data_IF_192921134869
#
_entry.id   IF_192921134869
#
_cell.length_a   1.000
_cell.length_b   1.000
_cell.length_c   1.000
_cell.angle_alpha   90.00
_cell.angle_beta   90.00
_cell.angle_gamma   90.00
#
_symmetry.space_group_name_H-M   'P 1'
#
loop_
_entity.id
_entity.type
_entity.pdbx_description
1 polymer ?
#
# COMPACT_ATOMS: atom_id res chain seq x y z
N UNK A 1 -8.28 0.91 -11.69
CA UNK A 1 -8.61 0.35 -10.49
C UNK A 1 -7.30 -0.76 -10.08
N UNK A 2 -7.00 -0.92 -9.26
CA UNK A 2 -5.37 -1.87 -8.98
C UNK A 2 -5.82 -2.25 -7.31
N UNK A 3 -5.17 -3.92 -7.79
CA UNK A 3 -4.65 -4.29 -5.74
C UNK A 3 -3.75 -4.37 -5.48
N UNK A 4 -3.04 -3.26 -6.49
CA UNK A 4 -1.33 -2.86 -5.82
C UNK A 4 -1.71 -1.19 -6.15
N UNK A 5 -0.92 -0.51 -5.46
CA UNK A 5 -0.45 0.83 -5.59
C UNK A 5 0.14 1.18 -7.11
N UNK A 6 0.34 2.49 -7.57
CA UNK A 6 0.86 2.57 -8.75
C UNK A 6 2.31 2.94 -8.31
N UNK A 7 3.34 3.02 -8.96
CA UNK A 7 4.64 3.52 -8.49
C UNK A 7 4.87 4.59 -8.03
N UNK A 8 4.05 5.90 -8.93
CA UNK A 8 4.03 7.15 -8.48
C UNK A 8 3.49 7.63 -7.16
N UNK A 9 2.56 6.64 -6.59
CA UNK A 9 1.65 7.00 -5.65
C UNK A 9 2.72 5.81 -3.97
N UNK A 10 2.92 4.77 -4.75
CA UNK A 10 4.11 4.34 -3.40
C UNK A 10 5.35 5.34 -2.57
N UNK A 11 5.40 5.92 -4.00
CA UNK A 11 7.04 7.32 -3.70
C UNK A 11 6.33 8.15 -2.65
N UNK A 12 5.27 8.28 -2.97
CA UNK A 12 5.13 9.91 -1.99
C UNK A 12 4.40 8.99 -0.22
N UNK A 13 4.15 7.28 0.17
CA UNK A 13 3.64 7.06 0.70
C UNK A 13 4.78 6.47 1.88
N UNK A 14 5.77 7.20 2.10
CA UNK A 14 6.99 6.87 3.29
C UNK A 14 7.63 5.56 3.37
N UNK A 15 6.79 5.05 2.79
CA UNK A 15 7.46 3.26 2.88
C UNK A 15 8.66 3.11 1.69
N UNK A 16 8.87 4.69 0.64
CA UNK A 16 9.81 4.28 -0.29
C UNK A 16 11.07 4.84 0.21
N UNK A 17 11.56 4.25 1.03
CA UNK A 17 13.14 4.34 1.24
C UNK A 17 14.35 3.65 0.28
N UNK A 18 13.98 3.48 -1.11
CA UNK A 18 14.99 3.30 -1.74
C UNK A 18 15.16 1.32 -1.85
N UNK A 19 14.78 1.03 -0.66
CA UNK A 19 14.92 -0.41 -0.68
C UNK A 19 14.01 -1.46 0.31
N UNK A 20 13.46 -2.73 -0.04
CA UNK A 20 12.73 -3.49 0.37
C UNK A 20 12.91 -3.76 2.04
N UNK A 21 12.22 -2.41 2.58
CA UNK A 21 12.56 -2.53 4.25
C UNK A 21 11.22 -3.39 4.58
N UNK A 22 11.60 -3.53 5.94
CA UNK A 22 10.69 -4.22 6.85
C UNK A 22 9.30 -4.00 6.93
N UNK A 23 9.07 -2.00 6.61
CA UNK A 23 7.88 -1.61 6.84
C UNK A 23 7.29 -1.86 5.17
N UNK A 24 7.75 -2.09 4.35
CA UNK A 24 7.15 -2.62 3.34
C UNK A 24 6.68 -3.99 3.03
N UNK A 25 7.78 -5.19 3.91
CA UNK A 25 6.93 -6.41 4.00
C UNK A 25 6.20 -6.42 5.06
N UNK A 26 5.81 -6.10 5.77
CA UNK A 26 5.04 -5.65 6.58
C UNK A 26 3.34 -4.94 6.26
N UNK A 27 3.71 -3.71 5.09
CA UNK A 27 2.71 -3.62 4.84
C UNK A 27 1.95 -4.45 3.48
N UNK A 28 3.13 -5.55 2.85
CA UNK A 28 2.35 -5.94 1.65
C UNK A 28 1.85 -7.40 2.22
N UNK A 29 2.13 -8.17 3.43
CA UNK A 29 1.93 -9.22 4.28
C UNK A 29 0.76 -8.74 4.66
N UNK A 30 0.11 -7.87 5.36
CA UNK A 30 -1.09 -7.00 5.50
C UNK A 30 -2.33 -6.87 4.81
N UNK A 31 -1.88 -6.13 3.39
CA UNK A 31 -2.46 -5.96 2.07
C UNK A 31 -2.93 -7.22 1.86
N UNK A 32 -2.18 -8.01 1.69
CA UNK A 32 -2.18 -9.60 1.09
C UNK A 32 -3.13 -10.58 1.85
N UNK A 33 -2.86 -10.80 3.08
CA UNK A 33 -4.25 -11.04 4.29
C UNK A 33 -5.45 -10.38 4.31
N UNK A 34 -5.73 -9.29 4.08
CA UNK A 34 -6.95 -8.58 3.64
C UNK A 34 -7.41 -8.86 2.60
N UNK A 35 -6.84 -9.00 1.39
CA UNK A 35 -7.17 -9.66 0.61
C UNK A 35 -7.90 -11.30 -0.04
N UNK A 36 -6.98 -12.13 1.03
CA UNK A 36 -7.13 -13.56 1.31
C UNK A 36 -8.78 -13.57 2.07
N UNK A 37 -8.63 -12.55 3.19
CA UNK A 37 -10.36 -12.70 3.99
C UNK A 37 -11.48 -11.92 3.35
N UNK A 38 -11.25 -11.70 1.86
CA UNK A 38 -11.96 -10.69 1.21
C UNK A 38 -12.18 -9.50 1.81
N UNK A 39 -11.79 -8.96 2.78
CA UNK A 39 -11.88 -7.59 3.20
C UNK A 39 -11.26 -6.05 2.44
N UNK A 40 -10.39 -6.60 1.98
CA UNK A 40 -9.28 -5.38 0.78
C UNK A 40 -10.31 -5.49 -0.57
N UNK A 41 -10.41 -4.31 -0.69
CA UNK A 41 -11.34 -4.00 -1.87
C UNK A 41 -10.16 -3.18 -2.84
N UNK A 42 -10.40 -3.64 -4.45
CA UNK A 42 -9.67 -3.00 -5.46
C UNK A 42 -9.74 -1.28 -5.13
N UNK A 43 -8.83 -0.75 -5.08
CA UNK A 43 -8.81 0.45 -5.00
C UNK A 43 -8.32 1.24 -6.19
N UNK A 44 -8.94 2.56 -6.31
CA UNK A 44 -8.12 3.80 -7.87
C UNK A 44 -7.14 4.53 -6.70
N UNK A 45 -6.42 5.10 -7.90
CA UNK A 45 -5.25 5.93 -7.69
C UNK A 45 -5.21 6.33 -6.42
N UNK A 46 -6.48 8.15 -6.48
CA UNK A 46 -6.73 8.49 -5.37
C UNK A 46 -6.68 7.90 -3.65
N UNK A 47 -7.80 6.69 -4.14
CA UNK A 47 -8.07 5.76 -2.27
C UNK A 47 -6.63 5.35 -2.22
N UNK A 48 -5.88 4.90 -3.23
CA UNK A 48 -4.44 4.36 -2.93
C UNK A 48 -3.49 5.27 -2.09
N UNK A 49 -4.07 6.79 -2.73
CA UNK A 49 -3.10 7.97 -2.13
C UNK A 49 -3.61 8.30 -0.89
N UNK A 50 -4.90 8.27 -0.73
CA UNK A 50 -5.22 8.21 0.95
C UNK A 50 -5.00 6.81 1.69
N UNK A 51 -5.00 5.90 1.36
CA UNK A 51 -4.38 4.90 2.28
C UNK A 51 -2.95 4.67 2.99
N UNK A 52 -2.00 5.07 1.67
CA UNK A 52 -0.93 5.04 1.77
C UNK A 52 -0.23 6.45 2.41
N UNK A 53 -1.28 7.35 2.51
CA UNK A 53 -0.79 8.74 3.51
C UNK A 53 -1.03 8.53 4.47
N UNK A 54 -1.88 7.82 5.24
CA UNK A 54 -1.83 7.30 6.66
C UNK A 54 -0.91 6.56 6.97
N UNK A 55 0.11 6.04 6.19
CA UNK A 55 1.18 4.81 6.65
C UNK A 55 2.21 6.15 7.49
N UNK A 56 2.42 7.03 7.17
CA UNK A 56 3.36 8.25 7.44
C UNK A 56 3.67 8.68 8.48
N UNK A 57 2.50 8.38 9.46
CA UNK A 57 2.59 8.40 11.17
C UNK A 57 2.86 7.64 12.03
#
# INVERSE_FOLDING_TARGET
MSWWPKPNIWRHSGLDVGYWSSGCEKWFQDRKERIRKGDARLKSTEAWRSSLARNQK
#
